data_IF_458193251415
#
_entry.id   IF_458193251415
#
_cell.length_a   1.000
_cell.length_b   1.000
_cell.length_c   1.000
_cell.angle_alpha   90.00
_cell.angle_beta   90.00
_cell.angle_gamma   90.00
#
_symmetry.space_group_name_H-M   'P 1'
#
loop_
_entity.id
_entity.type
_entity.pdbx_description
1 polymer ?
#
# COMPACT_ATOMS: atom_id res chain seq x y z
N UNK A 1 6.61 10.26 -1.19
CA UNK A 1 7.83 8.66 -1.97
C UNK A 1 8.55 9.19 -2.70
N UNK A 2 10.37 8.39 -2.63
CA UNK A 2 11.31 8.87 -3.49
C UNK A 2 11.70 7.23 -3.89
N UNK A 3 10.96 7.13 -5.21
CA UNK A 3 11.14 5.68 -5.71
C UNK A 3 12.36 5.38 -5.59
N UNK A 4 14.27 5.81 -5.48
CA UNK A 4 14.83 5.09 -5.57
C UNK A 4 14.87 4.58 -4.31
N UNK A 5 14.54 5.35 -3.43
CA UNK A 5 14.62 4.40 -2.31
C UNK A 5 14.03 3.12 -1.67
N UNK A 6 12.70 3.25 -2.08
CA UNK A 6 11.70 1.71 -2.64
C UNK A 6 12.63 0.63 -2.81
N UNK A 7 13.15 1.02 -4.03
CA UNK A 7 14.11 0.15 -5.23
C UNK A 7 15.22 -0.29 -4.33
N UNK A 8 15.87 0.50 -3.62
CA UNK A 8 17.10 0.39 -3.19
C UNK A 8 16.74 -0.54 -1.71
N UNK A 9 16.20 -0.12 -1.20
CA UNK A 9 15.75 -0.78 -0.22
C UNK A 9 15.21 -2.15 -0.42
N UNK A 10 14.40 -2.57 -2.00
CA UNK A 10 14.17 -4.04 -2.35
C UNK A 10 15.61 -5.15 -3.19
N UNK A 11 16.43 -4.38 -3.74
CA UNK A 11 17.86 -4.84 -3.96
C UNK A 11 18.30 -5.17 -2.93
N UNK A 12 18.20 -4.54 -1.80
CA UNK A 12 19.35 -4.91 -0.39
C UNK A 12 18.76 -6.14 0.24
N UNK A 13 17.28 -6.35 0.24
CA UNK A 13 16.47 -7.60 0.28
C UNK A 13 16.83 -8.72 -0.49
N UNK A 14 17.22 -8.63 -1.59
CA UNK A 14 18.15 -9.16 -2.16
C UNK A 14 16.60 -9.86 -4.07
N UNK A 15 15.94 -8.60 -4.09
CA UNK A 15 15.03 -8.84 -5.09
C UNK A 15 15.74 -8.39 -6.19
N UNK A 16 15.78 -8.88 -7.09
CA UNK A 16 16.11 -7.89 -8.64
C UNK A 16 15.65 -7.45 -9.02
N UNK A 17 16.35 -6.21 -9.27
CA UNK A 17 15.73 -4.50 -9.78
C UNK A 17 14.36 -4.82 -11.22
N UNK A 18 13.74 -6.04 -12.22
CA UNK A 18 13.10 -5.84 -12.90
C UNK A 18 11.84 -6.79 -13.16
N UNK A 19 11.59 -6.82 -11.56
CA UNK A 19 9.94 -7.80 -11.64
C UNK A 19 9.13 -7.44 -10.81
N UNK A 20 8.17 -7.15 -12.02
CA UNK A 20 6.71 -6.49 -11.49
C UNK A 20 5.71 -6.71 -10.03
N UNK A 21 6.23 -7.67 -9.66
CA UNK A 21 6.25 -8.32 -8.16
C UNK A 21 6.93 -7.66 -6.96
N UNK A 22 8.44 -6.86 -7.24
CA UNK A 22 9.12 -6.44 -6.04
C UNK A 22 8.60 -5.69 -5.16
N UNK A 23 7.76 -4.84 -4.98
CA UNK A 23 6.84 -4.12 -4.26
C UNK A 23 6.32 -5.16 -3.59
N UNK A 24 5.88 -5.90 -4.06
CA UNK A 24 4.28 -6.68 -3.22
C UNK A 24 5.28 -7.51 -2.39
N UNK A 25 6.32 -8.51 -2.66
CA UNK A 25 7.31 -8.81 -2.07
C UNK A 25 7.74 -8.54 -1.08
N UNK A 26 8.55 -7.35 -1.42
CA UNK A 26 8.97 -6.46 -0.15
C UNK A 26 8.30 -6.09 0.86
N UNK A 27 6.99 -5.30 0.41
CA UNK A 27 6.16 -4.78 1.40
C UNK A 27 5.56 -6.40 2.64
N UNK A 28 5.43 -7.62 1.56
CA UNK A 28 4.88 -8.61 2.41
C UNK A 28 6.64 -9.22 3.19
N UNK A 29 7.65 -9.16 3.38
CA UNK A 29 8.70 -9.48 3.28
C UNK A 29 9.01 -8.50 4.65
N UNK A 30 8.79 -7.13 4.91
CA UNK A 30 8.65 -6.17 5.85
C UNK A 30 7.65 -6.25 6.70
N UNK A 31 6.72 -6.92 6.36
CA UNK A 31 5.43 -7.36 7.06
C UNK A 31 5.48 -8.66 8.35
N UNK A 32 6.82 -9.53 7.69
CA UNK A 32 6.66 -10.67 8.19
C UNK A 32 8.03 -10.49 9.04
N UNK A 33 8.96 -9.66 8.85
CA UNK A 33 10.00 -9.31 9.54
C UNK A 33 10.20 -8.46 10.64
N UNK A 34 8.99 -7.52 10.99
CA UNK A 34 8.34 -6.76 11.86
C UNK A 34 8.04 -7.04 12.82
N UNK A 35 8.36 -6.79 14.08
CA UNK A 35 7.25 -7.04 14.82
C UNK A 35 6.97 -6.04 15.59
N UNK A 36 5.66 -5.51 15.63
CA UNK A 36 5.04 -4.00 16.01
C UNK A 36 5.03 -3.60 17.29
N UNK A 37 5.35 -4.86 18.55
CA UNK A 37 5.41 -4.37 19.67
C UNK A 37 6.86 -4.06 19.96
N UNK A 38 7.64 -4.58 19.58
CA UNK A 38 9.11 -4.56 19.68
C UNK A 38 10.01 -3.07 18.96
N UNK A 39 9.42 -3.09 18.17
CA UNK A 39 9.94 -1.95 16.90
C UNK A 39 8.70 -0.48 16.76
N UNK A 40 7.74 -0.64 17.25
CA UNK A 40 6.67 0.31 17.25
C UNK A 40 6.96 0.92 16.18
N UNK A 41 6.72 0.49 14.79
CA UNK A 41 6.13 0.25 13.36
C UNK A 41 5.63 -0.49 13.11
N UNK A 42 4.59 -0.51 11.74
CA UNK A 42 3.93 -1.80 11.61
C UNK A 42 3.68 -1.25 10.04
N UNK A 43 3.38 -2.30 9.08
CA UNK A 43 3.28 -2.23 7.32
C UNK A 43 1.95 -3.01 7.40
N UNK A 44 1.00 -1.96 6.85
CA UNK A 44 -0.32 -2.58 6.55
C UNK A 44 -0.97 -2.42 4.93
N UNK A 45 -1.47 -3.48 4.71
CA UNK A 45 -1.55 -3.79 2.92
C UNK A 45 -0.87 -4.45 2.34
N UNK A 46 -0.89 -4.39 0.93
CA UNK A 46 -0.85 -5.68 -0.27
C UNK A 46 -1.13 -5.57 -1.45
N UNK A 47 -1.39 -5.94 -2.54
CA UNK A 47 -1.45 -6.23 -3.68
C UNK A 47 -3.34 -6.84 -3.70
N UNK A 48 -3.85 -6.71 -4.35
CA UNK A 48 -5.00 -7.34 -4.74
C UNK A 48 -6.10 -7.67 -3.99
N UNK A 49 -6.50 -8.86 -3.53
CA UNK A 49 -7.62 -9.26 -2.33
C UNK A 49 -6.81 -8.72 -0.82
N UNK A 50 -5.53 -8.61 -0.51
CA UNK A 50 -4.86 -7.97 0.94
C UNK A 50 -5.14 -6.56 0.90
N UNK A 51 -5.22 -5.64 -0.38
CA UNK A 51 -5.64 -4.69 -0.48
C UNK A 51 -6.49 -3.92 0.59
N UNK A 52 -8.20 -4.76 0.26
CA UNK A 52 -8.91 -4.38 0.51
C UNK A 52 -8.94 -4.54 1.83
N UNK A 53 -8.04 -5.33 2.75
CA UNK A 53 -8.17 -5.37 4.31
C UNK A 53 -7.52 -4.64 4.99
N UNK A 54 -6.59 -3.09 4.51
CA UNK A 54 -6.06 -2.96 5.00
C UNK A 54 -6.50 -1.80 5.98
N UNK A 55 -7.68 -1.10 6.24
CA UNK A 55 -8.47 -1.01 7.27
C UNK A 55 -8.20 -1.53 8.24
N UNK A 56 -8.95 -3.01 8.30
CA UNK A 56 -8.97 -4.12 9.40
C UNK A 56 -7.42 -4.22 9.89
N UNK A 57 -6.30 -4.49 9.08
CA UNK A 57 -5.42 -4.57 9.61
C UNK A 57 -4.65 -3.36 10.47
N UNK A 58 -5.03 -1.81 10.03
CA UNK A 58 -4.66 -0.19 10.72
C UNK A 58 -5.31 -0.42 12.13
N UNK A 59 -6.90 -1.51 12.41
CA UNK A 59 -7.42 -1.65 13.46
C UNK A 59 -6.87 -2.40 14.32
N UNK A 60 -6.45 -3.21 14.11
CA UNK A 60 -5.42 -4.37 14.79
C UNK A 60 -4.38 -3.83 14.93
N UNK A 61 -3.00 -3.15 14.09
CA UNK A 61 -2.07 -2.82 14.70
C UNK A 61 -2.28 -1.65 15.58
N UNK A 62 -3.54 -1.13 15.67
CA UNK A 62 -3.71 0.34 16.21
C UNK A 62 -3.75 -0.03 17.96
N UNK A 63 -4.25 -1.01 18.15
CA UNK A 63 -4.04 -2.18 19.57
C UNK A 63 -2.55 -2.56 20.07
N UNK A 64 -2.03 -3.16 19.07
CA UNK A 64 -0.18 -3.18 19.19
C UNK A 64 0.30 -2.14 19.30
N UNK A 65 -0.07 -1.12 18.92
CA UNK A 65 0.88 0.56 18.95
C UNK A 65 0.17 1.00 19.60
N UNK A 66 -0.68 1.23 20.30
CA UNK A 66 -1.46 1.93 21.52
C UNK A 66 -2.20 3.51 20.58
N UNK A 67 -2.37 3.25 19.42
CA UNK A 67 -3.04 4.39 18.50
C UNK A 67 -4.13 4.90 19.32
N UNK A 68 -4.39 6.02 19.39
CA UNK A 68 -5.73 6.74 19.36
C UNK A 68 -6.71 6.27 18.57
N UNK A 69 -8.07 6.13 18.88
CA UNK A 69 -8.78 6.06 17.60
C UNK A 69 -9.06 7.69 16.52
N UNK A 70 -8.80 8.78 17.03
CA UNK A 70 -8.70 9.64 16.20
C UNK A 70 -7.76 9.33 15.29
N UNK A 71 -6.69 8.85 15.53
CA UNK A 71 -5.61 8.66 14.33
C UNK A 71 -5.84 7.04 13.31
N UNK A 72 -6.56 6.32 13.81
CA UNK A 72 -7.15 4.95 13.36
C UNK A 72 -7.87 5.22 12.13
N UNK A 73 -8.97 6.46 12.56
CA UNK A 73 -9.69 6.61 11.18
C UNK A 73 -9.21 7.71 10.46
N UNK A 74 -8.68 8.29 11.07
CA UNK A 74 -7.23 8.95 9.83
C UNK A 74 -6.67 8.08 8.99
N UNK A 75 -6.07 7.57 9.30
CA UNK A 75 -5.25 6.28 8.83
C UNK A 75 -6.33 5.54 7.58
N UNK A 76 -7.55 4.92 8.02
CA UNK A 76 -8.44 4.04 7.43
C UNK A 76 -9.19 5.46 6.24
N UNK A 77 -9.23 6.73 6.88
CA UNK A 77 -9.77 7.55 5.58
C UNK A 77 -8.61 7.90 4.46
N UNK A 78 -7.37 8.24 5.07
CA UNK A 78 -6.26 8.62 4.32
C UNK A 78 -5.92 7.08 3.06
N UNK A 79 -5.85 5.59 3.71
CA UNK A 79 -5.35 4.48 2.88
C UNK A 79 -6.82 4.86 1.85
N UNK A 80 -8.09 4.63 2.06
CA UNK A 80 -9.29 5.06 1.49
C UNK A 80 -8.95 5.67 0.23
N UNK A 81 -8.93 7.03 0.54
CA UNK A 81 -8.65 8.14 -0.63
C UNK A 81 -7.31 7.92 -1.58
N UNK A 82 -6.66 7.46 -1.38
CA UNK A 82 -4.89 7.12 -1.68
C UNK A 82 -5.40 5.65 -3.07
N UNK A 83 -6.30 4.52 -2.86
CA UNK A 83 -7.11 3.85 -3.20
C UNK A 83 -7.92 4.07 -4.33
N UNK A 84 -8.61 4.99 -3.88
CA UNK A 84 -9.58 5.75 -4.95
C UNK A 84 -9.14 6.53 -5.85
N UNK A 85 -7.48 7.56 -5.43
CA UNK A 85 -6.84 8.08 -6.56
C UNK A 85 -6.21 7.33 -7.63
N UNK A 86 -5.47 6.30 -7.09
CA UNK A 86 -4.78 5.31 -7.72
C UNK A 86 -6.11 4.60 -8.92
N UNK A 87 -6.97 4.62 -8.58
CA UNK A 87 -8.14 4.03 -9.12
C UNK A 87 -8.52 4.74 -10.38
N UNK A 88 -8.96 5.87 -9.73
CA UNK A 88 -9.24 6.90 -10.52
C UNK A 88 -8.40 7.21 -11.25
N UNK A 89 -6.78 7.39 -11.74
CA UNK A 89 -5.81 7.32 -12.72
C UNK A 89 -5.88 6.70 -13.49
N UNK A 90 -5.65 5.21 -12.94
CA UNK A 90 -5.79 4.31 -13.86
C UNK A 90 -7.03 4.46 -15.28
N UNK A 91 -8.29 4.42 -14.43
CA UNK A 91 -9.48 4.73 -14.82
C UNK A 91 -9.63 5.77 -15.99
N UNK A 92 -8.45 7.10 -16.17
CA UNK A 92 -8.41 8.46 -16.76
C UNK A 92 -7.61 7.97 -17.99
N UNK A 93 -6.55 6.90 -17.79
CA UNK A 93 -5.48 6.55 -18.93
C UNK A 93 -5.67 5.39 -20.02
N UNK A 94 -7.04 4.83 -19.50
CA UNK A 94 -7.70 3.99 -20.73
C UNK A 94 -8.06 4.77 -21.27
N UNK A 95 -7.68 4.18 -22.95
CA UNK A 95 -8.01 4.65 -24.13
C UNK A 95 -9.98 4.78 -24.26
N UNK A 96 -10.40 6.06 -24.78
CA UNK A 96 -12.03 6.17 -24.80
C UNK A 96 -12.37 5.18 -25.44
N UNK A 97 -14.07 4.65 -25.52
CA UNK A 97 -14.31 3.92 -26.62
C UNK A 97 -14.61 4.84 -27.98
N UNK A 98 -14.21 3.57 -28.58
CA UNK A 98 -14.00 4.05 -30.06
C UNK A 98 -15.67 5.15 -30.34
N UNK A 99 -16.17 4.47 -29.54
CA UNK A 99 -18.02 5.49 -30.16
C UNK A 99 -18.37 6.82 -29.80
N UNK A 100 -17.30 7.00 -28.86
CA UNK A 100 -16.80 8.32 -27.90
C UNK A 100 -15.91 9.70 -28.60
N UNK A 101 -15.86 9.39 -29.92
CA UNK A 101 -15.77 10.47 -30.32
C UNK A 101 -17.02 11.58 -31.49
N UNK A 102 -17.12 12.61 -30.13
CA UNK A 102 -17.46 14.12 -30.09
C UNK A 102 -17.67 14.41 -32.01
N UNK A 103 -19.41 14.53 -32.33
CA UNK A 103 -19.44 15.27 -32.71
C UNK A 103 -19.06 16.38 -32.34
#
# INVERSE_FOLDING_TARGET
SDPWFFQSLSCVLGYDWHSSGTTTVTCAALKEAIDPGEMGVAVAGGKGRASRRTPEEIEALSQVLGLPSHRVEELQYVSRMAAKVDNALIRWLQPLPPHLHLR
#
